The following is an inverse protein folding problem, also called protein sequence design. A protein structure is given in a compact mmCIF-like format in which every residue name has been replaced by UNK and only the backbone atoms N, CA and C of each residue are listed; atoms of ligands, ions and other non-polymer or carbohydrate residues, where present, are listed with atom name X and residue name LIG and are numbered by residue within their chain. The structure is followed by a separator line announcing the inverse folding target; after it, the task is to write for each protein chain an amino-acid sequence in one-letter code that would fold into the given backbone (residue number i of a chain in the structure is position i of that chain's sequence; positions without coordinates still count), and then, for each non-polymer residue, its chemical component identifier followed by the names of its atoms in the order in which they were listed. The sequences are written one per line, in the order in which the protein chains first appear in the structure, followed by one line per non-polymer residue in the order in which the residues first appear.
data_IF_654395959690
#
_entry.id   IF_654395959690
#
_cell.length_a   1.000
_cell.length_b   1.000
_cell.length_c   1.000
_cell.angle_alpha   90.00
_cell.angle_beta   90.00
_cell.angle_gamma   90.00
#
_symmetry.space_group_name_H-M   'P 1'
#
loop_
_entity.id
_entity.type
_entity.pdbx_description
1 polymer ?
#
# COMPACT_ATOMS: atom_id res chain seq x y z
N UNK A 1 -19.57 -2.99 34.31
CA UNK A 1 -20.32 -4.28 33.63
C UNK A 1 -19.45 -5.09 33.11
N UNK A 2 -19.29 -6.24 33.91
CA UNK A 2 -18.44 -7.52 33.70
C UNK A 2 -19.13 -7.81 32.55
N UNK A 3 -17.94 -8.46 31.70
CA UNK A 3 -18.36 -9.47 30.81
C UNK A 3 -17.03 -10.89 30.76
N UNK A 4 -17.19 -12.16 31.91
CA UNK A 4 -16.51 -12.57 32.02
C UNK A 4 -17.39 -13.78 31.29
N UNK A 5 -17.60 -14.41 30.03
CA UNK A 5 -17.68 -15.76 29.32
C UNK A 5 -16.64 -16.68 30.01
N UNK A 6 -17.05 -17.27 30.80
CA UNK A 6 -15.91 -18.79 31.07
C UNK A 6 -16.25 -19.96 29.79
N UNK A 7 -15.03 -20.40 28.96
CA UNK A 7 -15.01 -21.22 28.57
C UNK A 7 -15.13 -22.30 28.76
N UNK A 8 -15.69 -23.09 29.41
CA UNK A 8 -15.85 -24.58 29.98
C UNK A 8 -15.41 -25.46 29.28
N UNK A 9 -13.73 -25.90 29.23
CA UNK A 9 -13.49 -26.61 28.46
C UNK A 9 -13.67 -28.14 28.91
N UNK A 10 -14.65 -28.46 28.86
CA UNK A 10 -14.83 -30.36 29.38
C UNK A 10 -13.56 -31.52 28.68
N UNK A 11 -13.06 -32.02 29.34
CA UNK A 11 -11.78 -33.21 28.98
C UNK A 11 -12.91 -34.37 28.84
N UNK A 12 -12.85 -35.00 28.50
CA UNK A 12 -13.76 -35.78 28.84
C UNK A 12 -12.15 -37.07 28.43
N UNK A 13 -11.98 -37.49 29.45
CA UNK A 13 -11.09 -38.48 29.15
C UNK A 13 -11.90 -40.41 29.44
N UNK A 14 -11.75 -41.05 28.71
CA UNK A 14 -12.65 -42.23 29.30
C UNK A 14 -11.53 -43.08 30.25
N UNK A 15 -12.15 -43.35 31.43
CA UNK A 15 -12.02 -43.88 32.84
C UNK A 15 -12.12 -45.16 32.15
N UNK A 16 -11.13 -46.14 32.20
CA UNK A 16 -10.79 -47.53 31.39
C UNK A 16 -10.88 -47.93 33.54
N UNK A 17 -12.50 -48.35 33.54
CA UNK A 17 -12.19 -48.92 34.94
C UNK A 17 -11.63 -50.48 34.68
N UNK A 18 -10.69 -50.93 35.35
CA UNK A 18 -10.33 -51.91 35.21
C UNK A 18 -10.79 -52.60 36.52
N UNK A 19 -11.50 -53.63 36.49
CA UNK A 19 -12.60 -54.37 37.39
C UNK A 19 -11.75 -55.38 37.72
N UNK A 20 -10.93 -55.34 38.71
CA UNK A 20 -9.81 -56.28 39.75
C UNK A 20 -10.75 -57.48 40.75
N UNK A 21 -11.65 -57.81 39.43
CA UNK A 21 -11.99 -59.39 40.08
C UNK A 21 -12.44 -60.32 38.90
N UNK A 22 -11.38 -61.21 38.72
CA UNK A 22 -11.53 -62.65 38.77
C UNK A 22 -10.25 -63.24 38.53
N UNK A 23 -9.31 -63.24 39.64
CA UNK A 23 -8.36 -64.02 39.63
C UNK A 23 -9.14 -65.08 41.39
N UNK A 24 -9.78 -65.91 40.80
CA UNK A 24 -9.86 -67.42 41.62
C UNK A 24 -10.65 -68.07 41.51
N UNK A 25 -10.39 -68.80 40.21
CA UNK A 25 -11.04 -70.22 40.20
C UNK A 25 -10.84 -71.14 39.11
N UNK A 26 -10.41 -72.36 39.04
CA UNK A 26 -10.52 -73.24 37.55
C UNK A 26 -9.29 -72.98 36.72
N UNK A 27 -8.44 -73.91 37.04
CA UNK A 27 -7.47 -74.75 35.96
C UNK A 27 -8.24 -75.39 35.07
N UNK A 28 -7.82 -75.33 33.85
CA UNK A 28 -8.24 -76.22 32.62
C UNK A 28 -8.69 -75.99 32.14
N UNK A 29 -8.61 -74.60 31.12
CA UNK A 29 -8.98 -74.36 29.68
C UNK A 29 -7.90 -74.54 28.74
N UNK A 30 -8.39 -75.61 28.11
CA UNK A 30 -7.38 -75.99 27.19
C UNK A 30 -6.51 -75.11 26.29
N UNK A 31 -4.99 -75.61 26.60
CA UNK A 31 -4.13 -74.34 26.02
C UNK A 31 -4.33 -73.70 24.25
N UNK A 32 -5.12 -75.08 23.58
CA UNK A 32 -6.47 -74.15 22.43
C UNK A 32 -7.55 -73.31 22.48
N UNK A 33 -7.92 -73.22 23.58
CA UNK A 33 -9.06 -72.71 23.96
C UNK A 33 -8.19 -70.86 24.07
N UNK A 34 -7.10 -71.08 25.06
CA UNK A 34 -6.50 -69.82 25.21
C UNK A 34 -6.11 -69.63 24.07
N UNK A 35 -5.55 -69.96 22.78
CA UNK A 35 -4.82 -69.49 21.94
C UNK A 35 -5.63 -69.14 20.71
N UNK A 36 -7.01 -69.57 20.67
CA UNK A 36 -8.50 -69.21 19.85
C UNK A 36 -8.35 -67.97 20.23
N UNK A 37 -9.17 -67.55 21.34
CA UNK A 37 -9.48 -66.61 21.84
C UNK A 37 -8.53 -65.30 21.97
N UNK A 38 -7.66 -65.63 21.68
CA UNK A 38 -6.32 -64.61 21.22
C UNK A 38 -6.08 -64.13 20.27
N UNK A 39 -6.11 -65.34 19.27
CA UNK A 39 -6.31 -64.92 17.62
C UNK A 39 -7.79 -64.17 17.71
N UNK A 40 -8.55 -64.77 18.25
CA UNK A 40 -10.13 -63.86 17.72
C UNK A 40 -10.10 -61.93 18.17
N UNK A 41 -8.72 -62.15 19.61
CA UNK A 41 -9.07 -60.81 20.08
C UNK A 41 -8.23 -60.10 19.03
N UNK A 42 -6.95 -60.65 18.40
CA UNK A 42 -5.88 -60.27 17.82
C UNK A 42 -6.67 -59.88 16.37
N UNK A 43 -7.71 -60.62 15.74
CA UNK A 43 -8.59 -60.74 14.42
C UNK A 43 -9.22 -59.28 14.83
N UNK A 44 -9.91 -59.29 15.73
CA UNK A 44 -11.29 -57.88 16.29
C UNK A 44 -10.04 -56.81 16.37
N UNK A 45 -8.87 -56.57 16.95
CA UNK A 45 -8.00 -55.69 17.14
C UNK A 45 -7.89 -54.85 15.39
N UNK A 46 -7.40 -56.01 14.73
CA UNK A 46 -6.75 -55.73 13.00
C UNK A 46 -7.89 -55.22 12.74
N UNK A 47 -9.27 -55.56 12.48
CA UNK A 47 -10.47 -55.45 12.10
C UNK A 47 -10.63 -53.87 12.31
N UNK A 48 -10.73 -53.38 13.92
CA UNK A 48 -10.65 -52.06 14.29
C UNK A 48 -9.40 -51.00 13.54
N UNK A 49 -8.35 -51.41 13.25
CA UNK A 49 -7.63 -50.89 13.22
C UNK A 49 -7.84 -50.44 11.46
N UNK A 50 -8.04 -51.17 10.96
CA UNK A 50 -8.36 -51.12 9.29
C UNK A 50 -9.63 -50.60 8.95
N UNK A 51 -10.98 -49.93 10.17
CA UNK A 51 -11.91 -49.31 9.81
C UNK A 51 -11.02 -48.23 10.11
N UNK A 52 -10.35 -47.61 11.01
CA UNK A 52 -9.76 -46.42 11.31
C UNK A 52 -8.87 -45.96 10.32
N UNK A 53 -7.95 -46.87 9.98
CA UNK A 53 -7.35 -46.30 9.11
C UNK A 53 -8.04 -45.88 7.52
N UNK A 54 -9.02 -46.74 7.48
CA UNK A 54 -10.11 -46.60 6.06
C UNK A 54 -10.76 -44.80 6.59
N UNK A 55 -10.81 -44.69 7.13
CA UNK A 55 -11.90 -43.43 8.21
C UNK A 55 -10.91 -41.67 8.08
N UNK A 56 -10.05 -42.44 8.88
CA UNK A 56 -8.63 -41.33 8.33
C UNK A 56 -7.70 -41.05 6.93
N UNK A 57 -8.35 -41.83 6.34
CA UNK A 57 -8.15 -41.68 4.78
C UNK A 57 -9.23 -40.94 3.87
N UNK A 58 -10.63 -41.18 3.77
CA UNK A 58 -11.59 -40.30 3.83
C UNK A 58 -11.62 -38.79 4.62
N UNK A 59 -11.47 -38.79 6.01
CA UNK A 59 -11.31 -37.13 6.57
C UNK A 59 -10.07 -36.68 5.66
N UNK A 60 -8.48 -37.41 5.26
CA UNK A 60 -7.85 -36.69 4.21
C UNK A 60 -7.97 -36.28 3.12
N UNK A 61 -9.16 -37.29 2.10
CA UNK A 61 -9.48 -36.87 1.27
C UNK A 61 -10.46 -35.62 1.24
N UNK A 62 -10.98 -35.57 2.14
CA UNK A 62 -12.30 -34.47 2.64
C UNK A 62 -11.25 -32.83 3.06
N UNK A 63 -10.39 -33.24 3.90
CA UNK A 63 -10.09 -31.74 3.93
C UNK A 63 -9.45 -31.19 2.50
N UNK A 64 -8.45 -32.33 1.93
CA UNK A 64 -7.53 -31.43 0.75
C UNK A 64 -8.57 -31.28 -0.22
N UNK A 65 -9.76 -31.41 -0.57
CA UNK A 65 -10.69 -31.17 -1.57
C UNK A 65 -11.03 -29.64 -1.01
N UNK A 66 -11.82 -29.46 0.28
CA UNK A 66 -11.92 -28.22 0.64
C UNK A 66 -11.20 -27.11 0.89
N UNK A 67 -9.33 -27.29 1.49
CA UNK A 67 -8.24 -26.70 1.15
C UNK A 67 -8.31 -26.42 -0.20
N UNK A 68 -8.39 -27.27 -1.20
CA UNK A 68 -8.09 -27.35 -2.53
C UNK A 68 -8.73 -26.20 -3.01
N UNK A 69 -10.35 -26.04 -2.61
CA UNK A 69 -11.12 -25.42 -3.09
C UNK A 69 -11.26 -23.93 -2.22
N UNK A 70 -10.70 -23.97 -1.42
CA UNK A 70 -10.83 -22.63 -0.52
C UNK A 70 -9.38 -22.04 -1.47
N UNK A 71 -8.25 -22.82 -1.56
CA UNK A 71 -7.31 -22.46 -2.41
C UNK A 71 -7.25 -21.79 -3.44
N UNK A 72 -8.25 -22.57 -4.42
CA UNK A 72 -8.89 -21.87 -5.76
C UNK A 72 -9.39 -20.86 -5.40
N UNK A 73 -10.64 -20.44 -4.65
CA UNK A 73 -11.14 -19.26 -4.29
C UNK A 73 -9.92 -17.89 -4.23
N UNK A 74 -9.07 -18.60 -2.86
CA UNK A 74 -8.17 -17.17 -2.74
C UNK A 74 -7.59 -16.55 -4.23
N UNK A 75 -7.18 -17.52 -4.63
CA UNK A 75 -6.20 -17.32 -5.91
C UNK A 75 -7.07 -16.80 -6.98
N UNK A 76 -8.39 -17.05 -7.45
CA UNK A 76 -9.00 -16.26 -8.04
C UNK A 76 -9.54 -14.48 -7.74
N UNK A 77 -9.42 -14.36 -6.27
CA UNK A 77 -9.66 -13.23 -5.17
C UNK A 77 -8.38 -12.27 -6.38
N UNK A 78 -6.94 -13.69 -5.91
CA UNK A 78 -6.07 -12.77 -6.25
C UNK A 78 -5.36 -12.12 -7.71
N UNK A 79 -6.20 -12.87 -8.46
CA UNK A 79 -5.88 -12.54 -9.63
C UNK A 79 -6.47 -11.32 -10.41
N UNK A 80 -7.79 -11.44 -9.80
CA UNK A 80 -8.89 -10.71 -9.85
C UNK A 80 -8.56 -9.31 -9.56
N UNK A 81 -8.23 -9.36 -8.03
CA UNK A 81 -7.41 -8.00 -7.48
C UNK A 81 -6.42 -7.33 -8.45
N UNK A 82 -5.35 -8.61 -8.83
CA UNK A 82 -4.37 -8.12 -9.67
C UNK A 82 -4.83 -7.09 -11.17
N UNK A 83 -5.84 -7.81 -11.53
CA UNK A 83 -6.22 -7.63 -12.58
C UNK A 83 -7.01 -6.24 -12.64
N UNK A 84 -7.54 -6.17 -11.47
CA UNK A 84 -8.16 -4.82 -11.28
C UNK A 84 -6.86 -3.61 -11.20
N UNK A 85 -5.76 -3.78 -10.67
CA UNK A 85 -4.94 -3.01 -10.19
C UNK A 85 -3.99 -2.66 -11.66
N UNK A 86 -3.75 -3.53 -12.29
CA UNK A 86 -3.16 -3.50 -13.82
C UNK A 86 -3.95 -2.57 -14.69
N UNK A 87 -5.88 -2.86 -14.87
CA UNK A 87 -6.34 -1.79 -15.61
C UNK A 87 -6.52 -0.77 -15.00
N UNK A 88 -6.52 -0.20 -13.66
CA UNK A 88 -6.53 1.19 -13.27
C UNK A 88 -5.18 2.00 -13.27
N UNK A 89 -4.37 1.07 -13.11
CA UNK A 89 -2.90 1.31 -13.63
C UNK A 89 -2.29 1.95 -14.80
N UNK A 90 -3.03 1.18 -15.91
CA UNK A 90 -2.90 0.95 -17.21
C UNK A 90 -4.16 2.10 -18.37
N UNK A 91 -4.96 2.36 -17.49
CA UNK A 91 -5.83 3.71 -17.90
C UNK A 91 -5.15 4.64 -18.62
N UNK A 92 -4.86 4.29 -20.08
CA UNK A 92 -4.97 5.39 -21.12
C UNK A 92 -6.06 6.31 -21.07
N UNK A 93 -5.99 7.69 -20.79
CA UNK A 93 -7.39 8.59 -21.16
C UNK A 93 -7.31 9.10 -22.68
N UNK A 94 -7.83 8.17 -23.53
CA UNK A 94 -8.33 8.23 -25.04
C UNK A 94 -8.58 9.13 -25.83
N UNK A 95 -9.35 9.99 -24.72
CA UNK A 95 -10.13 11.32 -24.93
C UNK A 95 -10.28 12.02 -24.05
N UNK A 96 -10.15 13.31 -24.56
CA UNK A 96 -10.10 14.42 -23.50
C UNK A 96 -11.28 15.17 -24.21
N UNK A 97 -11.61 16.09 -23.73
CA UNK A 97 -12.89 17.25 -23.75
C UNK A 97 -12.19 18.54 -23.06
N UNK A 98 -12.69 19.22 -24.13
CA UNK A 98 -12.04 20.62 -24.03
C UNK A 98 -13.34 21.38 -23.52
N UNK A 99 -12.77 21.64 -22.12
CA UNK A 99 -14.29 22.32 -21.13
C UNK A 99 -14.39 23.74 -21.10
N UNK A 100 -12.95 24.33 -21.75
CA UNK A 100 -12.75 25.57 -21.87
C UNK A 100 -11.56 26.09 -23.12
N UNK A 101 -11.82 27.02 -23.17
CA UNK A 101 -10.42 27.81 -24.36
C UNK A 101 -10.97 28.76 -24.35
N UNK A 102 -9.62 29.44 -24.23
CA UNK A 102 -9.23 31.41 -24.45
C UNK A 102 -8.38 31.63 -25.44
N UNK A 103 -8.65 32.52 -25.91
CA UNK A 103 -7.50 32.91 -26.81
C UNK A 103 -6.12 33.60 -26.31
N UNK A 104 -4.92 33.00 -26.82
CA UNK A 104 -4.11 33.42 -26.29
C UNK A 104 -3.47 34.45 -26.70
N UNK A 105 -3.56 35.79 -25.42
CA UNK A 105 -3.07 37.09 -25.50
C UNK A 105 -1.32 37.07 -25.13
N UNK A 106 -0.99 36.47 -24.61
CA UNK A 106 0.51 35.74 -23.22
C UNK A 106 1.18 36.30 -24.76
N UNK A 107 2.57 36.41 -24.08
CA UNK A 107 3.64 36.47 -25.05
C UNK A 107 4.45 35.23 -25.56
N UNK A 108 4.97 34.90 -26.41
CA UNK A 108 5.42 33.34 -27.09
C UNK A 108 6.42 32.56 -26.06
N UNK A 109 6.87 33.54 -25.10
CA UNK A 109 7.93 32.81 -24.28
C UNK A 109 7.27 32.90 -23.31
N UNK A 110 5.78 32.60 -22.74
CA UNK A 110 4.91 32.34 -21.60
C UNK A 110 5.12 30.56 -21.34
N UNK A 111 5.30 30.31 -20.14
CA UNK A 111 5.27 28.94 -19.97
C UNK A 111 3.67 28.81 -18.80
N UNK A 112 3.32 27.61 -18.94
CA UNK A 112 2.37 27.04 -17.81
C UNK A 112 2.73 25.74 -16.78
N UNK A 113 2.39 26.33 -15.94
CA UNK A 113 2.50 25.22 -14.58
C UNK A 113 0.88 25.17 -14.02
N UNK A 114 0.81 23.58 -13.69
CA UNK A 114 -0.50 23.38 -13.13
C UNK A 114 -0.49 23.49 -11.51
N UNK A 115 -1.16 24.41 -10.51
CA UNK A 115 -1.14 24.42 -9.24
C UNK A 115 -2.30 24.49 -8.58
N UNK A 116 -2.44 23.64 -7.62
CA UNK A 116 -3.95 23.59 -7.13
C UNK A 116 -5.07 22.98 -8.49
N UNK A 117 -6.28 23.76 -7.99
CA UNK A 117 -6.94 24.19 -9.33
C UNK A 117 -7.18 25.29 -10.09
N UNK A 118 -5.34 25.91 -9.76
CA UNK A 118 -5.32 27.39 -10.61
C UNK A 118 -3.99 26.99 -11.73
N UNK A 119 -3.80 27.76 -12.42
CA UNK A 119 -2.91 27.70 -14.07
C UNK A 119 -2.36 28.86 -12.99
N UNK A 120 -0.41 28.37 -13.30
CA UNK A 120 0.77 29.73 -13.29
C UNK A 120 0.73 29.61 -14.61
N UNK A 121 0.95 30.99 -15.25
CA UNK A 121 1.61 31.86 -15.93
C UNK A 121 3.01 32.50 -15.66
N UNK A 122 3.74 32.05 -16.62
CA UNK A 122 5.16 32.49 -16.04
C UNK A 122 6.02 32.40 -17.38
N UNK A 123 6.93 33.72 -16.99
CA UNK A 123 7.56 34.08 -18.18
C UNK A 123 9.34 34.92 -17.40
N UNK A 124 9.89 35.85 -18.54
CA UNK A 124 11.02 36.21 -18.28
C UNK A 124 10.31 37.61 -17.81
N UNK A 125 9.06 38.31 -17.54
CA UNK A 125 8.49 39.04 -16.92
C UNK A 125 8.28 39.39 -15.83
N UNK A 126 7.28 38.18 -15.51
CA UNK A 126 6.62 38.00 -13.97
C UNK A 126 5.82 36.34 -14.32
N UNK A 127 5.38 36.37 -13.19
CA UNK A 127 4.76 35.04 -12.35
C UNK A 127 3.11 35.37 -12.44
N UNK A 128 2.16 35.06 -13.12
CA UNK A 128 0.79 35.12 -12.03
C UNK A 128 -0.20 33.93 -12.13
N UNK A 129 -1.06 33.77 -11.20
CA UNK A 129 -1.50 32.80 -10.87
C UNK A 129 -3.48 33.23 -11.59
N UNK A 130 -3.90 32.24 -12.39
CA UNK A 130 -5.36 32.59 -12.81
C UNK A 130 -6.35 31.37 -12.45
N UNK A 131 -6.99 31.68 -12.06
CA UNK A 131 -7.88 30.90 -12.31
C UNK A 131 -8.74 29.94 -13.50
N UNK A 132 -9.69 28.90 -13.09
CA UNK A 132 -10.34 28.53 -14.45
C UNK A 132 -11.52 28.76 -15.27
N UNK A 133 -11.61 30.41 -14.87
CA UNK A 133 -12.30 31.62 -15.67
C UNK A 133 -10.97 32.29 -16.06
N UNK A 134 -9.72 32.05 -16.18
CA UNK A 134 -9.19 32.92 -16.75
C UNK A 134 -8.46 34.27 -16.19
N UNK A 135 -9.66 34.41 -14.91
CA UNK A 135 -8.86 35.69 -13.81
C UNK A 135 -8.17 35.37 -13.26
N UNK A 136 -7.35 36.64 -12.99
CA UNK A 136 -6.04 36.69 -12.21
C UNK A 136 -6.38 36.79 -11.03
N UNK A 137 -5.66 35.94 -10.00
CA UNK A 137 -5.80 35.85 -8.89
C UNK A 137 -4.68 36.55 -7.97
N UNK A 138 -3.88 36.10 -8.54
CA UNK A 138 -2.38 37.41 -8.18
C UNK A 138 -1.27 37.42 -9.24
N UNK A 139 -0.66 38.21 -9.15
CA UNK A 139 0.79 38.12 -10.13
C UNK A 139 1.41 39.16 -9.60
N UNK A 140 2.63 38.56 -9.42
CA UNK A 140 4.15 39.33 -9.53
C UNK A 140 5.30 39.36 -10.61
N UNK A 141 5.54 40.60 -11.28
CA UNK A 141 7.00 40.88 -11.71
C UNK A 141 8.30 40.93 -11.26
N UNK A 142 8.97 40.48 -11.87
CA UNK A 142 10.32 40.48 -11.84
C UNK A 142 10.88 39.88 -12.95
N UNK A 143 12.39 40.16 -13.35
CA UNK A 143 13.35 40.25 -14.77
C UNK A 143 14.53 38.76 -14.68
N UNK A 144 13.75 38.06 -14.86
CA UNK A 144 14.14 36.44 -15.07
C UNK A 144 14.65 36.17 -16.58
N UNK A 145 15.91 36.07 -16.54
CA UNK A 145 16.01 35.61 -18.56
C UNK A 145 15.53 34.00 -18.44
N UNK A 146 16.02 33.40 -17.50
CA UNK A 146 15.85 31.58 -17.68
C UNK A 146 15.21 31.42 -15.82
N UNK A 147 13.72 31.47 -16.36
CA UNK A 147 13.15 31.48 -14.88
C UNK A 147 12.96 29.80 -14.74
N UNK A 148 13.03 29.42 -13.47
CA UNK A 148 12.81 27.36 -12.93
C UNK A 148 11.95 27.73 -12.26
N UNK A 149 10.87 26.59 -12.23
CA UNK A 149 9.86 26.98 -11.00
C UNK A 149 9.50 25.32 -10.47
N UNK A 150 9.05 25.27 -9.19
CA UNK A 150 9.04 24.24 -8.54
C UNK A 150 7.65 24.18 -8.06
N UNK A 151 6.80 23.72 -8.69
CA UNK A 151 5.00 23.30 -7.48
C UNK A 151 5.20 22.39 -7.18
N UNK A 152 4.39 22.34 -5.71
CA UNK A 152 4.55 20.99 -4.83
C UNK A 152 3.45 21.66 -3.76
N UNK A 153 2.26 21.07 -3.79
CA UNK A 153 0.96 21.33 -3.19
C UNK A 153 0.70 22.64 -2.79
N UNK A 154 0.57 23.08 -2.59
CA UNK A 154 0.37 24.31 -1.79
C UNK A 154 1.03 25.71 -2.40
N UNK A 155 2.06 25.32 -2.64
CA UNK A 155 3.36 26.07 -2.66
C UNK A 155 3.94 26.34 -3.97
N UNK A 156 4.49 27.33 -4.64
CA UNK A 156 5.14 27.48 -5.70
C UNK A 156 6.75 28.34 -5.11
N UNK A 157 7.90 27.68 -6.01
CA UNK A 157 8.89 28.48 -6.06
C UNK A 157 9.51 28.79 -7.65
N UNK A 158 10.02 30.02 -7.55
CA UNK A 158 10.51 30.31 -8.91
C UNK A 158 11.99 31.38 -8.54
N UNK A 159 13.11 30.93 -9.33
CA UNK A 159 13.90 31.11 -9.31
C UNK A 159 14.49 31.42 -10.59
N UNK A 160 15.61 32.39 -10.65
CA UNK A 160 16.32 32.50 -12.23
C UNK A 160 17.73 31.70 -11.64
N UNK A 161 17.82 30.92 -13.28
CA UNK A 161 18.46 29.73 -12.96
C UNK A 161 20.28 30.61 -13.70
N UNK A 162 20.78 30.18 -12.76
CA UNK A 162 22.55 31.03 -12.77
C UNK A 162 22.45 32.51 -12.02
N UNK A 163 21.30 33.01 -12.00
CA UNK A 163 21.25 33.99 -10.84
C UNK A 163 20.97 33.85 -9.42
N UNK A 164 20.14 34.83 -8.58
CA UNK A 164 20.49 34.93 -7.02
C UNK A 164 19.43 34.63 -6.24
N UNK A 165 18.20 34.68 -7.31
CA UNK A 165 17.34 35.29 -7.06
C UNK A 165 16.19 34.03 -6.77
N UNK A 166 15.20 33.87 -6.19
CA UNK A 166 14.30 32.84 -5.47
C UNK A 166 13.23 33.51 -4.89
N UNK A 167 11.83 33.42 -5.30
CA UNK A 167 10.82 33.37 -4.85
C UNK A 167 9.65 32.62 -4.55
N UNK A 168 9.21 33.01 -3.08
CA UNK A 168 8.59 31.47 -2.63
C UNK A 168 6.46 32.01 -2.88
N UNK A 169 5.66 31.04 -3.23
CA UNK A 169 4.35 31.49 -3.68
C UNK A 169 3.36 30.83 -2.66
N UNK A 170 2.58 30.97 -2.69
CA UNK A 170 0.73 30.27 -2.30
C UNK A 170 -0.05 31.07 -2.99
N UNK A 171 -1.70 30.21 -2.48
CA UNK A 171 -2.12 30.38 -3.24
C UNK A 171 -2.68 31.97 -2.74
N UNK A 172 -2.48 32.50 -2.18
CA UNK A 172 -2.64 34.29 -1.69
C UNK A 172 -1.11 34.90 -2.08
N UNK A 173 -0.51 34.46 -2.91
CA UNK A 173 0.51 35.54 -3.40
C UNK A 173 2.05 34.99 -3.06
N UNK A 174 2.86 36.04 -2.87
CA UNK A 174 4.47 36.23 -2.66
C UNK A 174 4.28 35.95 -0.90
N UNK A 175 5.10 34.78 -0.51
CA UNK A 175 5.69 34.80 0.69
C UNK A 175 6.86 34.79 1.09
N UNK A 176 7.57 34.63 0.87
CA UNK A 176 9.15 35.35 0.42
C UNK A 176 9.84 35.45 -0.62
N UNK A 177 11.07 36.54 -0.27
CA UNK A 177 12.46 36.36 -1.93
C UNK A 177 13.41 36.26 -0.71
N UNK A 178 14.36 35.37 -1.39
CA UNK A 178 15.82 35.21 -1.05
C UNK A 178 16.47 35.69 -1.86
N UNK A 179 17.58 35.60 -1.10
CA UNK A 179 18.89 36.29 -2.36
C UNK A 179 19.86 35.52 -1.64
N UNK A 180 20.37 34.60 -2.70
CA UNK A 180 21.64 33.72 -2.41
C UNK A 180 22.99 34.63 -2.63
N UNK A 181 23.74 34.32 -2.35
CA UNK A 181 25.26 35.00 -2.78
C UNK A 181 25.82 34.02 -3.78
N UNK A 182 25.57 32.74 -4.38
CA UNK A 182 26.20 32.03 -5.05
C UNK A 182 25.14 31.74 -6.12
N UNK A 183 25.04 31.60 -7.40
CA UNK A 183 24.49 31.28 -8.63
C UNK A 183 23.62 30.16 -8.44
N UNK A 184 22.04 30.19 -8.64
CA UNK A 184 21.37 29.12 -8.30
C UNK A 184 20.99 27.97 -9.70
N UNK A 185 21.56 26.88 -9.37
CA UNK A 185 21.69 25.50 -10.62
C UNK A 185 20.40 24.91 -10.53
N UNK A 186 19.30 24.41 -9.12
CA UNK A 186 18.13 24.54 -9.66
C UNK A 186 17.30 24.62 -7.75
N UNK A 187 16.18 24.70 -8.07
CA UNK A 187 15.49 24.69 -6.93
C UNK A 187 14.09 23.86 -6.51
N UNK A 188 13.87 23.27 -5.38
CA UNK A 188 13.05 22.31 -5.07
C UNK A 188 11.99 23.02 -3.69
N UNK A 189 10.56 22.88 -3.87
CA UNK A 189 9.64 23.64 -2.65
C UNK A 189 9.01 22.59 -2.36
N UNK A 190 8.76 22.40 -0.77
CA UNK A 190 7.85 21.83 -0.22
C UNK A 190 6.53 21.85 -0.01
N UNK A 191 5.21 21.14 0.16
CA UNK A 191 4.11 21.68 0.50
C UNK A 191 3.92 22.48 1.09
N UNK A 192 4.72 22.86 2.40
CA UNK A 192 4.49 23.34 3.26
C UNK A 192 5.41 24.91 2.83
N UNK A 193 6.23 24.91 2.32
CA UNK A 193 6.87 26.14 1.56
C UNK A 193 8.21 26.38 1.76
N UNK A 194 8.99 25.42 2.39
CA UNK A 194 10.29 24.94 2.69
C UNK A 194 10.96 24.96 1.58
N UNK A 195 11.72 25.97 1.00
CA UNK A 195 12.58 26.09 -0.46
C UNK A 195 13.80 25.55 -0.31
N UNK A 196 14.45 24.55 -1.06
CA UNK A 196 15.43 24.17 -1.36
C UNK A 196 16.02 24.59 -2.22
N UNK A 197 17.30 25.23 -2.22
CA UNK A 197 18.12 25.79 -3.51
C UNK A 197 19.48 25.11 -3.17
N UNK A 198 19.45 24.32 -4.96
CA UNK A 198 21.06 23.96 -5.38
C UNK A 198 21.75 25.31 -5.81
N UNK A 199 23.04 25.41 -5.25
CA UNK A 199 23.86 26.70 -5.99
C UNK A 199 25.15 25.80 -6.36
N UNK A 200 25.92 26.70 -6.93
CA UNK A 200 26.93 26.23 -7.44
C UNK A 200 27.65 26.93 -6.99
N UNK A 201 29.11 26.49 -6.67
CA UNK A 201 30.41 27.51 -6.11
C UNK A 201 31.30 26.26 -7.05
N UNK A 202 32.95 27.16 -7.42
CA UNK A 202 33.31 26.94 -8.34
C UNK A 202 33.97 25.09 -8.53
N UNK A 203 34.01 25.04 -7.32
CA UNK A 203 34.83 23.30 -7.23
C UNK A 203 33.40 22.29 -6.31
N UNK A 204 32.19 22.80 -6.21
CA UNK A 204 31.29 22.04 -4.44
C UNK A 204 30.57 22.72 -5.06
N UNK A 205 29.30 21.73 -5.25
CA UNK A 205 27.87 22.27 -5.32
C UNK A 205 27.17 22.38 -3.78
N UNK A 206 26.69 23.50 -3.41
CA UNK A 206 25.84 23.59 -1.64
C UNK A 206 24.07 23.45 -2.16
N UNK A 207 23.73 22.91 -1.21
CA UNK A 207 22.19 22.63 -0.83
C UNK A 207 21.52 24.01 0.10
N UNK A 208 21.44 24.75 -0.19
CA UNK A 208 20.27 25.68 1.26
C UNK A 208 18.63 25.45 1.11
N UNK A 209 18.57 25.50 2.41
CA UNK A 209 17.34 25.21 2.85
C UNK A 209 16.75 26.40 3.42
N UNK A 210 15.71 27.21 3.01
CA UNK A 210 15.26 28.15 3.72
C UNK A 210 13.49 28.09 3.90
N UNK A 211 13.48 28.47 5.51
CA UNK A 211 12.00 27.84 6.19
C UNK A 211 11.48 29.13 6.20
#
# INVERSE_FOLDING_TARGET
TDWKTETKFMRDKPLYFLDRRWYTTGNNGSRREKKTMAIQLLKKNSAVDGDMDEYRKNLRGHRLRITGLWAGVFAIIVIGALGIRSYLTHRVFSGYEVVLSYDRSDTMNTQYAEFQNYVLKYGSDGISCVDNQNKTVWSQTYNMQNPIVSVRGKSVAIAEKNGTEAMVFDSTGLQGKIQTSLPIRNIEVSSQGVLAVLVDDDNVTRLYVYD
#
